data_IF_033336688261
#
_entry.id   IF_033336688261
#
_cell.length_a   1.000
_cell.length_b   1.000
_cell.length_c   1.000
_cell.angle_alpha   90.00
_cell.angle_beta   90.00
_cell.angle_gamma   90.00
#
_symmetry.space_group_name_H-M   'P 1'
#
loop_
_entity.id
_entity.type
_entity.pdbx_description
1 polymer ?
#
# COMPACT_ATOMS: atom_id res chain seq x y z
N UNK A 1 -7.60 7.99 -8.59
CA UNK A 1 -6.22 7.58 -9.22
C UNK A 1 -4.75 7.54 -8.56
N UNK A 2 -4.85 8.85 -8.03
CA UNK A 2 -3.76 9.35 -6.94
C UNK A 2 -4.03 8.78 -5.78
N UNK A 3 -4.73 8.48 -4.95
CA UNK A 3 -5.32 8.20 -3.81
C UNK A 3 -4.46 6.09 -4.24
N UNK A 4 -5.12 5.60 -5.55
CA UNK A 4 -4.71 4.01 -5.45
C UNK A 4 -2.57 4.31 -5.68
N UNK A 5 -2.53 4.89 -6.48
CA UNK A 5 -1.27 5.22 -6.50
C UNK A 5 -0.56 5.65 -4.95
N UNK A 6 -0.49 6.51 -4.74
CA UNK A 6 -0.01 6.46 -2.91
C UNK A 6 0.06 5.26 -2.37
N UNK A 7 -1.33 4.57 -2.34
CA UNK A 7 -1.52 3.37 -1.51
C UNK A 7 -0.44 2.56 -1.81
N UNK A 8 -0.02 2.18 -3.03
CA UNK A 8 0.72 1.78 -3.69
C UNK A 8 1.61 2.01 -3.42
N UNK A 9 2.29 2.78 -3.39
CA UNK A 9 3.84 3.37 -2.90
C UNK A 9 3.82 2.74 -1.59
N UNK A 10 2.55 3.15 -0.87
CA UNK A 10 2.92 2.93 0.49
C UNK A 10 2.89 1.35 1.25
N UNK A 11 2.43 0.37 0.03
CA UNK A 11 2.60 -0.74 -0.07
C UNK A 11 3.85 -1.81 -0.29
N UNK A 12 4.13 -0.57 -1.72
CA UNK A 12 5.87 -1.04 -2.19
C UNK A 12 7.18 -0.64 -0.90
N UNK A 13 7.10 0.49 -0.49
CA UNK A 13 7.47 0.89 0.68
C UNK A 13 7.74 -0.28 1.90
N UNK A 14 6.86 -0.68 1.75
CA UNK A 14 7.16 -1.91 2.94
C UNK A 14 8.07 -3.54 2.23
N UNK A 15 6.78 -3.66 1.52
CA UNK A 15 6.78 -5.00 0.45
C UNK A 15 7.90 -5.00 -0.84
N UNK A 16 8.21 -4.09 -1.40
CA UNK A 16 8.40 -3.99 -2.74
C UNK A 16 10.13 -4.64 -2.67
N UNK A 17 10.75 -4.78 -3.97
CA UNK A 17 11.65 -5.35 -3.84
C UNK A 17 12.74 -4.13 -3.88
N UNK A 18 14.09 -4.09 -2.60
CA UNK A 18 14.39 -3.03 -2.89
C UNK A 18 15.20 -2.98 -4.20
N UNK A 19 15.61 -3.70 -5.12
CA UNK A 19 16.34 -3.40 -6.24
C UNK A 19 15.47 -3.32 -7.35
N UNK A 20 13.94 -3.64 -7.58
CA UNK A 20 13.24 -3.15 -8.16
C UNK A 20 12.53 -1.38 -8.05
N UNK A 21 13.09 -1.42 -6.80
CA UNK A 21 12.49 0.41 -5.87
C UNK A 21 13.58 0.97 -5.79
N UNK A 22 14.75 0.37 -6.59
CA UNK A 22 16.37 1.45 -6.02
C UNK A 22 16.19 2.44 -4.92
N UNK A 23 15.70 1.77 -3.75
CA UNK A 23 15.77 2.34 -2.46
C UNK A 23 14.98 1.40 -1.24
N UNK A 24 15.60 1.48 -0.22
CA UNK A 24 14.85 0.67 0.77
C UNK A 24 13.54 1.68 1.86
N UNK A 25 12.47 1.18 2.08
CA UNK A 25 11.31 1.86 2.29
C UNK A 25 11.83 2.30 3.75
N UNK A 26 11.28 3.10 4.08
CA UNK A 26 11.67 3.76 5.19
C UNK A 26 10.19 4.11 6.32
N UNK A 27 9.05 4.05 5.55
CA UNK A 27 7.96 4.78 6.60
C UNK A 27 7.65 3.84 7.86
N UNK A 28 7.77 2.90 8.46
CA UNK A 28 7.86 2.53 9.77
C UNK A 28 9.00 3.06 10.70
N UNK A 29 10.44 3.04 10.03
CA UNK A 29 10.71 3.83 11.02
C UNK A 29 10.95 5.62 11.46
N UNK A 30 10.11 5.99 9.92
CA UNK A 30 10.44 7.37 9.71
C UNK A 30 8.21 7.96 10.36
N UNK A 31 7.75 6.62 11.12
CA UNK A 31 6.52 7.22 12.07
C UNK A 31 5.12 7.59 10.93
N UNK A 32 5.48 6.93 9.66
CA UNK A 32 4.50 7.81 8.78
C UNK A 32 2.98 7.09 8.74
N UNK A 33 1.78 7.62 8.43
CA UNK A 33 0.62 7.34 9.08
C UNK A 33 0.18 6.96 7.05
N UNK A 34 0.80 5.72 6.91
CA UNK A 34 1.01 4.85 5.83
C UNK A 34 -0.37 4.55 5.90
N UNK A 35 -0.74 3.64 4.52
CA UNK A 35 -2.15 2.80 4.52
C UNK A 35 -2.14 1.13 5.10
N UNK A 36 -0.66 0.96 5.20
CA UNK A 36 -0.10 -0.66 5.99
C UNK A 36 -0.59 -0.01 7.45
N UNK A 37 -0.11 0.84 8.23
CA UNK A 37 0.15 0.80 9.34
C UNK A 37 -1.73 1.28 9.89
N UNK A 38 -2.64 1.84 8.92
CA UNK A 38 -3.69 2.09 8.89
C UNK A 38 -4.64 0.68 9.12
N UNK A 39 -4.24 -0.13 7.70
CA UNK A 39 -4.65 -1.22 7.72
C UNK A 39 -4.58 -2.57 8.76
N UNK A 40 -3.21 -1.97 9.55
CA UNK A 40 -2.84 -3.31 10.52
C UNK A 40 -3.65 -2.56 11.92
N UNK A 41 -3.85 -1.45 12.02
CA UNK A 41 -4.34 -1.16 13.13
C UNK A 41 -5.22 -1.84 13.70
N UNK A 42 -6.85 -1.39 12.33
CA UNK A 42 -8.21 -2.22 12.79
C UNK A 42 -8.23 -3.34 12.41
N UNK A 43 -6.83 -4.43 12.44
CA UNK A 43 -6.92 -5.35 12.45
C UNK A 43 -6.48 -6.32 13.33
N UNK A 44 -5.48 -5.84 14.18
CA UNK A 44 -4.89 -6.45 15.23
C UNK A 44 -5.96 -6.60 16.46
N UNK A 45 -5.31 -7.54 17.60
CA UNK A 45 -6.17 -8.06 18.35
C UNK A 45 -4.91 -6.66 19.38
N UNK A 46 -5.92 -7.09 20.88
CA UNK A 46 -4.73 -6.23 22.08
C UNK A 46 -3.41 -6.31 21.69
N UNK A 47 -2.90 -8.16 22.00
CA UNK A 47 -1.51 -8.23 22.19
C UNK A 47 -0.82 -7.88 21.03
N UNK A 48 -1.20 -7.77 19.64
CA UNK A 48 -0.55 -7.43 18.22
C UNK A 48 -0.83 -5.84 18.40
N UNK A 49 -1.24 -5.55 18.91
CA UNK A 49 -1.73 -3.79 18.58
C UNK A 49 -0.28 -2.55 19.97
N UNK A 50 -0.39 -3.62 20.82
CA UNK A 50 0.85 -3.77 21.82
C UNK A 50 2.27 -4.01 20.93
N UNK A 51 2.32 -5.24 20.14
CA UNK A 51 3.46 -4.93 19.21
C UNK A 51 3.55 -4.28 18.14
N UNK A 52 2.78 -3.52 17.96
CA UNK A 52 2.54 -2.69 16.68
C UNK A 52 2.89 -1.18 17.06
N UNK A 53 2.35 -0.69 18.34
CA UNK A 53 2.84 0.68 19.06
C UNK A 53 4.18 0.35 20.02
N UNK A 54 4.52 -0.74 20.09
CA UNK A 54 5.92 -0.35 20.64
C UNK A 54 6.96 -0.68 19.73
N UNK A 55 6.94 -1.21 18.33
CA UNK A 55 8.10 -1.03 17.50
C UNK A 55 7.67 -0.10 16.19
N UNK A 56 6.57 0.48 16.17
CA UNK A 56 6.17 1.36 15.06
C UNK A 56 7.23 2.97 15.79
N UNK A 57 7.82 3.57 14.30
CA UNK A 57 8.47 4.50 14.60
C UNK A 57 9.85 4.52 15.21
N UNK A 58 10.39 3.03 15.18
CA UNK A 58 11.86 2.57 15.74
C UNK A 58 12.37 2.72 14.30
N UNK A 59 13.99 3.38 14.67
CA UNK A 59 15.00 3.25 13.56
C UNK A 59 15.72 1.63 13.82
N UNK A 60 15.41 0.81 14.93
CA UNK A 60 16.10 -0.20 15.50
C UNK A 60 15.44 -1.01 14.20
N UNK A 61 16.26 -2.01 13.65
CA UNK A 61 15.90 -3.04 12.31
C UNK A 61 15.44 -4.75 13.00
N UNK A 62 15.03 -4.38 14.28
CA UNK A 62 14.59 -5.61 15.02
C UNK A 62 13.08 -4.79 15.38
N UNK A 63 12.99 -3.81 15.53
CA UNK A 63 11.55 -3.04 15.88
C UNK A 63 11.26 -3.24 14.18
N UNK A 64 11.77 -3.13 13.04
CA UNK A 64 11.04 -2.78 11.77
C UNK A 64 10.86 -4.14 11.39
N UNK A 65 11.79 -5.64 11.92
CA UNK A 65 11.29 -6.41 11.36
C UNK A 65 10.19 -7.17 12.16
N UNK A 66 9.82 -6.64 13.47
CA UNK A 66 8.46 -7.01 13.77
C UNK A 66 7.05 -6.83 13.51
N UNK A 67 7.31 -5.40 12.68
CA UNK A 67 6.29 -4.77 12.10
C UNK A 67 6.54 -5.03 10.90
N UNK A 68 7.23 -5.67 10.05
CA UNK A 68 6.65 -6.44 8.85
C UNK A 68 6.52 -7.76 9.60
N UNK A 69 6.94 -8.89 9.96
CA UNK A 69 6.23 -9.55 10.23
C UNK A 69 4.82 -9.76 10.87
N UNK A 70 3.97 -8.75 12.04
CA UNK A 70 2.63 -8.20 12.15
C UNK A 70 1.71 -8.12 10.57
N UNK A 71 2.64 -7.44 9.70
CA UNK A 71 1.89 -7.08 8.68
C UNK A 71 1.67 -8.72 7.73
N UNK A 72 2.69 -9.65 7.86
CA UNK A 72 2.14 -10.86 7.27
C UNK A 72 1.71 -11.72 8.19
N UNK A 73 1.37 -12.08 8.92
CA UNK A 73 0.46 -12.32 9.89
C UNK A 73 -0.92 -12.01 9.78
N UNK A 74 -1.11 -10.47 9.84
CA UNK A 74 -2.52 -10.07 9.50
C UNK A 74 -2.84 -10.05 7.60
N UNK A 75 -1.96 -10.94 7.21
CA UNK A 75 -2.23 -11.35 5.41
C UNK A 75 -2.57 -9.68 4.76
N UNK A 76 -1.73 -8.64 5.22
CA UNK A 76 -1.51 -7.52 4.42
C UNK A 76 -1.50 -7.65 2.85
N UNK A 77 -0.80 -8.16 2.70
CA UNK A 77 -0.51 -8.33 0.96
C UNK A 77 -1.96 -8.93 -0.06
N UNK A 78 -2.71 -9.99 0.94
CA UNK A 78 -3.84 -10.35 0.37
C UNK A 78 -4.56 -8.79 0.67
N UNK A 79 -5.04 -8.43 1.62
CA UNK A 79 -5.92 -6.82 1.75
C UNK A 79 -5.34 -6.06 0.73
N UNK A 80 -4.08 -5.70 0.05
CA UNK A 80 -3.78 -4.74 -0.86
C UNK A 80 -4.13 -5.30 -2.08
N UNK A 81 -4.35 -6.56 -2.52
CA UNK A 81 -4.23 -7.22 -3.35
C UNK A 81 -5.98 -7.22 -3.78
N UNK A 82 -6.55 -7.10 -3.05
CA UNK A 82 -7.84 -7.51 -3.11
C UNK A 82 -8.42 -5.40 -2.92
N UNK A 83 -8.16 -5.17 -2.81
CA UNK A 83 -8.09 -3.84 -2.39
C UNK A 83 -7.96 -3.16 -3.93
N UNK A 84 -6.39 -3.40 -4.56
CA UNK A 84 -6.04 -2.97 -5.80
C UNK A 84 -6.94 -3.32 -6.85
N UNK A 85 -7.69 -4.86 -6.70
CA UNK A 85 -8.76 -5.32 -7.90
C UNK A 85 -9.69 -4.56 -7.66
N UNK A 86 -10.42 -4.19 -6.85
CA UNK A 86 -11.46 -3.02 -6.48
C UNK A 86 -11.75 -1.75 -7.11
N UNK A 87 -10.62 -1.42 -6.99
CA UNK A 87 -9.96 -0.06 -7.20
C UNK A 87 -9.69 -0.20 -8.44
N UNK A 88 -9.14 -0.42 -9.03
CA UNK A 88 -9.20 -0.96 -10.71
C UNK A 88 -10.43 -1.14 -11.90
N UNK A 89 -10.81 -2.31 -11.35
CA UNK A 89 -12.00 -2.06 -11.78
C UNK A 89 -13.25 -1.23 -11.50
N UNK A 90 -12.86 -0.12 -10.45
CA UNK A 90 -13.87 0.70 -10.20
C UNK A 90 -13.38 2.18 -11.29
N UNK A 91 -11.99 2.39 -11.21
CA UNK A 91 -11.48 3.07 -12.24
C UNK A 91 -11.83 3.02 -14.00
N UNK A 92 -11.45 1.89 -14.10
CA UNK A 92 -11.80 1.53 -15.48
C UNK A 92 -13.60 1.98 -16.23
N UNK A 93 -14.41 1.69 -15.09
CA UNK A 93 -15.87 1.85 -14.61
C UNK A 93 -15.67 2.95 -15.13
N UNK A 94 -15.17 3.86 -13.92
CA UNK A 94 -15.50 5.66 -14.19
C UNK A 94 -14.76 6.59 -14.83
N UNK A 95 -13.68 5.55 -15.94
CA UNK A 95 -12.80 5.91 -17.41
C UNK A 95 -14.20 5.92 -18.16
N UNK A 96 -14.45 4.61 -18.49
CA UNK A 96 -15.49 4.27 -19.40
C UNK A 96 -17.15 5.16 -19.03
N UNK A 97 -17.39 5.66 -19.01
CA UNK A 97 -18.37 6.48 -18.16
C UNK A 97 -18.19 8.28 -18.59
N UNK A 98 -17.02 8.33 -18.94
CA UNK A 98 -16.24 9.61 -19.35
C UNK A 98 -16.92 9.88 -20.78
N UNK A 99 -17.87 10.44 -21.25
CA UNK A 99 -18.22 10.65 -22.59
C UNK A 99 -17.20 10.73 -23.94
N UNK A 100 -16.12 11.61 -23.34
CA UNK A 100 -14.85 12.23 -24.65
C UNK A 100 -14.04 10.73 -24.39
N UNK A 101 -14.07 10.08 -26.03
CA UNK A 101 -12.98 8.99 -26.01
C UNK A 101 -11.52 9.57 -25.93
N UNK A 102 -10.98 10.79 -26.29
CA UNK A 102 -9.27 11.32 -25.96
C UNK A 102 -9.52 11.70 -24.16
N UNK A 103 -10.22 11.96 -23.75
CA UNK A 103 -10.09 11.71 -22.74
C UNK A 103 -9.81 10.00 -21.65
N UNK A 104 -10.76 9.67 -22.42
CA UNK A 104 -10.67 7.91 -22.02
C UNK A 104 -9.34 7.60 -22.08
N UNK A 105 -8.88 7.64 -23.56
CA UNK A 105 -7.69 7.22 -24.12
C UNK A 105 -6.38 8.01 -23.18
N UNK A 106 -6.23 9.22 -22.68
CA UNK A 106 -5.51 9.39 -21.73
C UNK A 106 -5.44 8.95 -20.69
N UNK A 107 -6.92 8.50 -19.62
CA UNK A 107 -6.88 8.22 -18.51
C UNK A 107 -6.45 6.23 -18.14
N UNK A 108 -6.74 5.77 -19.58
CA UNK A 108 -6.53 4.39 -19.81
C UNK A 108 -5.13 4.67 -19.72
N UNK A 109 -4.60 5.38 -20.28
CA UNK A 109 -2.89 5.45 -20.40
C UNK A 109 -2.05 5.31 -19.07
N UNK A 110 -2.88 6.34 -18.11
CA UNK A 110 -2.12 6.68 -16.88
C UNK A 110 -2.86 5.48 -16.40
N UNK A 111 -3.45 4.99 -16.07
CA UNK A 111 -3.87 3.86 -15.63
C UNK A 111 -3.16 2.86 -15.86
N UNK A 112 -2.69 2.13 -17.25
CA UNK A 112 -1.72 1.23 -17.49
C UNK A 112 -0.15 1.16 -17.14
N UNK A 113 -0.05 2.94 -16.52
CA UNK A 113 1.34 2.96 -16.25
C UNK A 113 1.55 2.85 -14.66
N UNK A 114 0.73 2.80 -13.91
CA UNK A 114 0.58 2.45 -12.41
C UNK A 114 -0.01 1.16 -12.18
N UNK A 115 -0.58 0.99 -12.81
CA UNK A 115 -1.70 -0.63 -12.50
C UNK A 115 -0.65 -1.64 -12.22
N UNK A 116 -0.13 -2.68 -10.97
CA UNK A 116 0.81 -3.33 -10.91
C UNK A 116 2.37 -3.21 -11.33
N UNK A 117 2.47 -1.71 -10.91
CA UNK A 117 4.06 -1.34 -11.05
C UNK A 117 5.21 -2.32 -9.85
#
# INVERSE_FOLDING_TARGET
MGIYFQIQDDYLDCFGDPEVMGKIGTDIEDFKCSWLFVQALVRVDERQKDILFENYGKSDPACVAKVKALYKELNLEAVFSEYEREIYEKLISDIEAQPNEAVQAVLKSFLHKIYRR
#
